data_IF_039893437142
#
_entry.id   IF_039893437142
#
_cell.length_a   1.000
_cell.length_b   1.000
_cell.length_c   1.000
_cell.angle_alpha   90.00
_cell.angle_beta   90.00
_cell.angle_gamma   90.00
#
_symmetry.space_group_name_H-M   'P 1'
#
loop_
_entity.id
_entity.type
_entity.pdbx_description
1 polymer ?
#
# COMPACT_ATOMS: atom_id res chain seq x y z
N UNK A 1 -5.29 4.04 31.10
CA UNK A 1 -6.15 4.12 30.27
C UNK A 1 -5.63 4.07 28.63
N UNK A 2 -5.52 2.95 27.44
CA UNK A 2 -5.11 3.45 26.05
C UNK A 2 -6.08 3.71 25.43
N UNK A 3 -5.66 4.90 24.63
CA UNK A 3 -7.16 5.60 23.73
C UNK A 3 -7.11 5.04 22.79
N UNK A 4 -7.41 4.14 22.11
CA UNK A 4 -8.00 4.02 20.91
C UNK A 4 -8.21 4.42 19.80
N UNK A 5 -7.61 4.84 18.51
CA UNK A 5 -8.13 5.16 17.62
C UNK A 5 -9.90 4.25 17.15
N UNK A 6 -10.90 5.25 16.90
CA UNK A 6 -12.34 4.57 16.91
C UNK A 6 -12.21 3.72 15.39
N UNK A 7 -12.78 3.00 14.74
CA UNK A 7 -12.94 2.54 13.12
C UNK A 7 -14.45 1.52 13.58
N UNK A 8 -15.10 1.81 12.52
CA UNK A 8 -15.98 0.77 12.34
C UNK A 8 -15.97 -0.89 12.41
N UNK A 9 -14.72 -0.76 12.34
CA UNK A 9 -14.40 -2.57 12.26
C UNK A 9 -13.57 -2.75 13.77
N UNK A 10 -12.86 -1.79 14.56
CA UNK A 10 -12.53 -2.01 15.81
C UNK A 10 -13.27 -2.98 16.79
N UNK A 11 -12.41 -4.12 17.13
CA UNK A 11 -12.49 -5.02 17.94
C UNK A 11 -11.48 -4.75 19.01
N UNK A 12 -12.49 -4.58 20.59
CA UNK A 12 -11.48 -4.31 21.99
C UNK A 12 -10.77 -5.80 22.05
N UNK A 13 -10.69 -7.10 21.90
CA UNK A 13 -10.02 -7.87 22.45
C UNK A 13 -8.63 -8.28 21.38
N UNK A 14 -9.30 -7.54 20.47
CA UNK A 14 -8.35 -7.88 19.10
C UNK A 14 -7.48 -6.54 19.15
N UNK A 15 -6.27 -6.48 19.84
CA UNK A 15 -5.34 -5.19 19.82
C UNK A 15 -4.93 -4.78 18.39
N UNK A 16 -5.40 -4.60 17.60
CA UNK A 16 -4.60 -4.09 15.98
C UNK A 16 -3.96 -3.45 16.35
N UNK A 17 -2.84 -3.43 16.48
CA UNK A 17 -1.18 -2.28 15.90
C UNK A 17 -1.81 -2.12 15.16
N UNK A 18 -2.17 -0.70 14.41
CA UNK A 18 -2.02 -0.55 13.61
C UNK A 18 -0.72 0.33 13.17
N UNK A 19 0.28 -0.87 12.33
CA UNK A 19 1.20 -0.47 11.82
C UNK A 19 1.03 -0.10 10.73
N UNK A 20 2.08 1.02 9.97
CA UNK A 20 2.59 1.23 8.55
C UNK A 20 3.69 -0.16 8.66
N UNK A 21 3.09 -1.18 7.12
CA UNK A 21 4.36 -1.67 6.44
C UNK A 21 4.19 -1.59 4.94
N UNK A 22 5.71 -1.72 4.27
CA UNK A 22 5.78 -1.80 3.00
C UNK A 22 5.62 -2.89 2.41
N UNK A 23 4.58 -3.24 0.87
CA UNK A 23 4.14 -4.36 0.23
C UNK A 23 4.74 -3.73 -1.00
N UNK A 24 5.10 -5.08 -1.58
CA UNK A 24 6.24 -5.31 -2.88
C UNK A 24 4.77 -6.27 -3.89
N UNK A 25 4.95 -6.05 -5.35
CA UNK A 25 4.40 -6.24 -6.25
C UNK A 25 5.38 -6.83 -7.27
N UNK A 26 6.07 -7.90 -6.94
CA UNK A 26 7.30 -8.45 -7.57
C UNK A 26 6.87 -8.26 -9.48
N UNK A 27 5.69 -9.05 -9.51
CA UNK A 27 5.29 -9.34 -10.96
C UNK A 27 3.87 -8.32 -11.20
N UNK A 28 3.95 -7.28 -10.82
CA UNK A 28 3.48 -6.19 -11.27
C UNK A 28 2.73 -5.89 -12.79
N UNK A 29 2.78 -6.13 -13.94
CA UNK A 29 2.63 -5.80 -14.98
C UNK A 29 2.93 -4.22 -14.96
N UNK A 30 3.48 -3.46 -16.35
CA UNK A 30 4.66 -1.97 -16.24
C UNK A 30 3.01 -1.34 -16.38
N UNK A 31 1.87 -1.49 -16.89
CA UNK A 31 0.52 -1.27 -17.16
C UNK A 31 -0.10 -0.44 -16.39
N UNK A 32 -0.05 -1.22 -15.09
CA UNK A 32 -0.34 -0.89 -13.94
C UNK A 32 0.35 -0.19 -12.90
N UNK A 33 1.39 0.58 -13.01
CA UNK A 33 2.31 1.05 -12.17
C UNK A 33 1.39 2.17 -11.84
N UNK A 34 0.72 2.47 -12.90
CA UNK A 34 0.04 4.07 -12.62
C UNK A 34 -0.31 4.46 -10.64
N UNK A 35 0.10 5.78 -10.09
CA UNK A 35 -0.37 5.16 -8.79
C UNK A 35 -1.85 5.09 -7.83
N UNK A 36 -2.76 5.44 -9.17
CA UNK A 36 -4.03 4.89 -8.88
C UNK A 36 -4.27 3.95 -8.98
N UNK A 37 -3.67 2.75 -9.83
CA UNK A 37 -3.77 1.70 -10.28
C UNK A 37 -3.38 0.49 -8.68
N UNK A 38 -2.04 1.06 -8.39
CA UNK A 38 -1.41 0.52 -7.24
C UNK A 38 -2.28 0.71 -6.43
N UNK A 39 -2.83 2.15 -6.01
CA UNK A 39 -3.79 2.27 -4.84
C UNK A 39 -4.77 1.52 -4.85
N UNK A 40 -5.54 1.25 -6.09
CA UNK A 40 -6.50 -0.11 -6.11
C UNK A 40 -6.46 -1.35 -5.90
N UNK A 41 -5.01 -1.79 -6.21
CA UNK A 41 -4.86 -3.06 -5.75
C UNK A 41 -4.42 -3.37 -4.52
N UNK A 42 -3.41 -2.55 -3.59
CA UNK A 42 -3.09 -2.22 -2.51
C UNK A 42 -4.38 -2.33 -1.22
N UNK A 43 -5.62 -1.63 -1.62
CA UNK A 43 -6.66 -1.70 -0.64
C UNK A 43 -7.46 -2.99 -0.89
N UNK A 44 -7.19 -3.94 -0.98
CA UNK A 44 -7.08 -5.32 -0.83
C UNK A 44 -6.63 -5.75 0.47
N UNK A 45 -5.42 -4.89 0.62
CA UNK A 45 -4.31 -5.38 1.89
C UNK A 45 -4.61 -4.36 3.05
N UNK A 46 -4.52 -3.34 2.48
CA UNK A 46 -4.95 -2.50 3.71
C UNK A 46 -5.48 -0.57 3.17
N UNK A 47 -4.92 0.22 3.59
CA UNK A 47 -5.24 1.49 3.60
C UNK A 47 -3.84 2.02 2.76
N UNK A 48 -3.92 2.06 1.38
CA UNK A 48 -2.70 2.32 0.93
C UNK A 48 -2.08 4.21 1.56
N UNK A 49 -1.15 4.17 1.58
CA UNK A 49 -0.55 5.94 2.03
C UNK A 49 0.00 6.19 1.06
N UNK A 50 1.32 5.58 0.51
CA UNK A 50 2.22 6.41 -0.46
C UNK A 50 2.60 5.07 -1.58
N UNK A 51 3.12 5.52 -2.56
CA UNK A 51 4.09 4.44 -3.49
C UNK A 51 5.83 5.09 -2.83
N UNK A 52 6.91 3.77 -3.00
CA UNK A 52 8.32 4.38 -3.28
C UNK A 52 8.20 5.64 -4.21
N UNK A 53 9.86 5.86 -4.03
CA UNK A 53 10.37 7.23 -4.60
C UNK A 53 10.35 7.03 -6.50
N UNK A 54 10.91 5.72 -6.39
CA UNK A 54 11.43 5.34 -7.59
C UNK A 54 9.78 4.55 -8.54
N UNK A 55 8.96 4.20 -7.87
CA UNK A 55 7.54 4.05 -8.49
C UNK A 55 6.88 5.32 -8.65
N UNK A 56 7.02 6.12 -7.75
CA UNK A 56 6.63 7.55 -8.13
C UNK A 56 7.10 8.54 -9.32
N UNK A 57 8.32 8.06 -9.40
CA UNK A 57 8.83 9.07 -10.84
C UNK A 57 9.10 8.07 -11.60
N UNK A 58 8.35 6.79 -11.92
CA UNK A 58 8.87 5.71 -12.95
C UNK A 58 9.74 5.52 -13.41
N UNK A 59 10.93 5.61 -12.78
CA UNK A 59 12.44 5.86 -12.83
C UNK A 59 12.90 4.32 -13.03
N UNK A 60 12.38 3.55 -12.26
CA UNK A 60 12.34 1.84 -12.13
C UNK A 60 12.57 1.71 -13.45
N UNK A 61 13.88 1.13 -13.29
CA UNK A 61 14.71 0.27 -15.18
C UNK A 61 14.03 -1.15 -15.72
N UNK A 62 13.11 -1.45 -14.36
CA UNK A 62 12.67 -2.66 -15.14
C UNK A 62 10.94 -1.88 -15.91
N UNK A 63 10.51 -0.59 -15.67
CA UNK A 63 9.68 -0.42 -16.53
C UNK A 63 10.11 0.35 -17.74
N UNK A 64 11.10 0.34 -18.17
CA UNK A 64 11.85 0.54 -18.91
C UNK A 64 12.56 -0.60 -19.50
N UNK A 65 11.60 -1.01 -20.72
CA UNK A 65 11.48 -2.72 -21.56
C UNK A 65 11.57 -1.59 -22.99
N UNK A 66 12.08 -1.49 -23.26
CA UNK A 66 12.10 -2.22 -25.24
C UNK A 66 10.33 -1.55 -26.06
#
# INVERSE_FOLDING_TARGET
MHTFKWDPWFELDVETTIGVTWISFPDLPPNLFAKEAIFSIASAVGRPLTVDMETKNQTRPSCERI
#
